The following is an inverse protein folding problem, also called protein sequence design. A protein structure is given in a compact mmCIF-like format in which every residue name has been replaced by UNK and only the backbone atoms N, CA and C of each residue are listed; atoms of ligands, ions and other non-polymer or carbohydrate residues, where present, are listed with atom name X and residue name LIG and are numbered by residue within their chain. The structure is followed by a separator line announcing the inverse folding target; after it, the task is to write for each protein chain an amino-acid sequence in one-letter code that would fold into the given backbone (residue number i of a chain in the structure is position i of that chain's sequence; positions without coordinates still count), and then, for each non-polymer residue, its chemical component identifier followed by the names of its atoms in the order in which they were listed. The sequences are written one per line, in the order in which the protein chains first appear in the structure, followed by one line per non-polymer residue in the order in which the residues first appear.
data_IF_009242040462
#
_entry.id   IF_009242040462
#
_cell.length_a   1.000
_cell.length_b   1.000
_cell.length_c   1.000
_cell.angle_alpha   90.00
_cell.angle_beta   90.00
_cell.angle_gamma   90.00
#
_symmetry.space_group_name_H-M   'P 1'
#
loop_
_entity.id
_entity.type
_entity.pdbx_description
1 polymer ?
#
# COMPACT_ATOMS: atom_id res chain seq x y z
N UNK A 1 72.98 -10.74 -41.50
CA UNK A 1 72.48 -10.39 -39.84
C UNK A 1 70.73 -10.28 -40.23
N UNK A 2 70.47 -11.83 -39.67
CA UNK A 2 68.82 -12.20 -39.77
C UNK A 2 68.17 -11.65 -38.37
N UNK A 3 66.84 -11.25 -38.81
CA UNK A 3 66.42 -10.74 -38.07
C UNK A 3 64.82 -10.87 -37.63
N UNK A 4 64.45 -11.29 -36.69
CA UNK A 4 63.60 -11.84 -35.99
C UNK A 4 62.29 -11.74 -36.52
N UNK A 5 61.45 -12.92 -36.68
CA UNK A 5 59.89 -13.21 -36.62
C UNK A 5 59.51 -13.81 -35.45
N UNK A 6 58.52 -12.68 -35.12
CA UNK A 6 57.75 -12.28 -33.96
C UNK A 6 56.70 -13.09 -33.81
N UNK A 7 56.15 -14.16 -33.02
CA UNK A 7 54.69 -15.04 -33.10
C UNK A 7 53.99 -14.21 -33.08
N UNK A 8 52.70 -14.20 -34.27
CA UNK A 8 51.81 -13.81 -34.50
C UNK A 8 50.33 -14.41 -33.42
N UNK A 9 50.00 -13.58 -32.38
CA UNK A 9 48.97 -13.61 -31.48
C UNK A 9 47.84 -14.03 -32.55
N UNK A 10 47.22 -15.08 -32.10
CA UNK A 10 45.84 -15.31 -32.24
C UNK A 10 44.77 -15.07 -31.60
N UNK A 11 43.79 -13.95 -32.23
CA UNK A 11 42.66 -13.31 -31.37
C UNK A 11 41.53 -14.21 -31.22
N UNK A 12 41.33 -14.33 -29.92
CA UNK A 12 40.34 -15.17 -29.14
C UNK A 12 38.91 -14.71 -30.20
N UNK A 13 37.71 -15.99 -30.10
CA UNK A 13 37.00 -15.57 -30.73
C UNK A 13 35.48 -14.75 -30.02
N UNK A 14 35.03 -13.53 -30.42
CA UNK A 14 33.95 -13.13 -29.91
C UNK A 14 33.00 -14.09 -29.46
N UNK A 15 33.13 -13.48 -27.86
CA UNK A 15 31.75 -13.95 -26.68
C UNK A 15 30.24 -13.75 -27.36
N UNK A 16 29.28 -14.87 -27.23
CA UNK A 16 27.82 -14.33 -27.52
C UNK A 16 27.33 -13.57 -26.86
N UNK A 17 26.99 -12.25 -27.45
CA UNK A 17 26.10 -11.34 -27.12
C UNK A 17 24.74 -11.92 -26.43
N UNK A 18 25.03 -11.55 -25.33
CA UNK A 18 23.31 -11.69 -24.19
C UNK A 18 22.57 -11.00 -25.17
N UNK A 19 21.60 -11.44 -25.65
CA UNK A 19 20.58 -10.56 -26.34
C UNK A 19 19.89 -10.59 -25.00
N UNK A 20 19.41 -8.90 -24.80
CA UNK A 20 18.41 -8.16 -24.35
C UNK A 20 17.22 -9.30 -24.41
N UNK A 21 16.42 -9.21 -23.27
CA UNK A 21 15.36 -9.88 -22.99
C UNK A 21 14.52 -9.47 -24.11
N UNK A 22 13.58 -9.75 -25.24
CA UNK A 22 12.64 -9.00 -26.01
C UNK A 22 11.27 -8.80 -25.19
N UNK A 23 10.47 -7.62 -25.99
CA UNK A 23 9.47 -7.00 -24.85
C UNK A 23 8.23 -8.20 -23.78
N UNK A 24 8.12 -9.29 -24.37
CA UNK A 24 7.70 -10.69 -23.47
C UNK A 24 8.69 -10.71 -22.28
N UNK A 25 9.50 -10.10 -21.59
CA UNK A 25 9.96 -10.37 -20.30
C UNK A 25 9.55 -8.85 -19.31
N UNK A 26 8.93 -7.86 -19.51
CA UNK A 26 8.41 -6.79 -19.11
C UNK A 26 7.15 -7.11 -19.43
N UNK A 27 6.35 -6.78 -17.76
CA UNK A 27 5.01 -6.67 -17.69
C UNK A 27 4.55 -6.00 -17.93
N UNK A 28 3.17 -6.00 -18.79
CA UNK A 28 2.83 -5.31 -19.59
C UNK A 28 1.95 -4.15 -18.45
N UNK A 29 1.85 -3.45 -18.25
CA UNK A 29 1.17 -2.80 -17.20
C UNK A 29 -0.75 -2.29 -17.63
N UNK A 30 -0.76 -2.41 -18.85
CA UNK A 30 -2.08 -2.54 -19.12
C UNK A 30 -3.22 -3.80 -18.31
N UNK A 31 -2.26 -5.09 -18.70
CA UNK A 31 -2.80 -5.64 -18.22
C UNK A 31 -2.76 -6.14 -16.57
N UNK A 32 -1.82 -5.17 -15.79
CA UNK A 32 -2.22 -5.56 -14.69
C UNK A 32 -3.07 -4.60 -13.86
N UNK A 33 -3.50 -3.65 -14.31
CA UNK A 33 -4.30 -2.75 -14.66
C UNK A 33 -5.68 -3.78 -14.96
N UNK A 34 -6.05 -4.01 -16.06
CA UNK A 34 -6.79 -4.79 -16.28
C UNK A 34 -7.49 -6.14 -15.09
N UNK A 35 -6.29 -6.88 -14.77
CA UNK A 35 -6.48 -7.77 -13.72
C UNK A 35 -7.22 -6.91 -12.08
N UNK A 36 -6.18 -5.92 -11.96
CA UNK A 36 -6.80 -4.95 -10.88
C UNK A 36 -8.10 -4.40 -10.74
N UNK A 37 -9.01 -4.11 -12.04
CA UNK A 37 -10.15 -4.09 -12.42
C UNK A 37 -10.68 -5.29 -11.97
N UNK A 38 -10.14 -6.64 -12.98
CA UNK A 38 -11.42 -7.55 -12.48
C UNK A 38 -11.47 -7.90 -11.09
N UNK A 39 -10.25 -7.83 -10.29
CA UNK A 39 -10.09 -8.16 -8.81
C UNK A 39 -11.31 -7.28 -8.18
N UNK A 40 -11.40 -6.23 -8.29
CA UNK A 40 -12.86 -5.34 -7.98
C UNK A 40 -13.78 -5.69 -7.73
N UNK A 41 -14.30 -6.01 -9.54
CA UNK A 41 -15.48 -6.53 -9.56
C UNK A 41 -15.88 -8.38 -9.38
N UNK A 42 -14.82 -9.10 -9.37
CA UNK A 42 -14.99 -10.03 -8.43
C UNK A 42 -15.18 -9.77 -7.28
N UNK A 43 -14.91 -9.33 -6.41
CA UNK A 43 -14.96 -8.94 -5.08
C UNK A 43 -16.18 -8.50 -4.85
N UNK A 44 -16.66 -7.49 -5.51
CA UNK A 44 -18.15 -6.62 -5.45
C UNK A 44 -18.95 -7.95 -5.42
N UNK A 45 -18.91 -8.78 -6.32
CA UNK A 45 -19.72 -9.45 -6.83
C UNK A 45 -19.69 -10.55 -5.85
N UNK A 46 -19.17 -11.33 -5.32
CA UNK A 46 -19.01 -12.30 -4.94
C UNK A 46 -17.84 -12.51 -3.41
N UNK A 47 -17.47 -11.43 -2.90
CA UNK A 47 -17.02 -10.77 -1.63
C UNK A 47 -15.64 -11.98 -1.08
N UNK A 48 -14.57 -11.41 -0.79
CA UNK A 48 -13.40 -12.34 -0.67
C UNK A 48 -13.20 -13.53 -0.28
N UNK A 49 -14.11 -14.01 0.31
CA UNK A 49 -14.33 -15.57 0.93
C UNK A 49 -14.53 -15.91 -0.75
N UNK A 50 -15.45 -15.91 -1.64
CA UNK A 50 -15.74 -16.94 -2.24
C UNK A 50 -15.16 -16.02 -3.74
N UNK A 51 -14.42 -15.30 -3.70
CA UNK A 51 -13.75 -14.88 -4.60
C UNK A 51 -12.47 -15.85 -5.40
N UNK A 52 -12.07 -15.98 -6.76
CA UNK A 52 -11.34 -17.04 -6.75
C UNK A 52 -10.55 -16.38 -8.31
N UNK A 53 -9.20 -16.86 -8.62
CA UNK A 53 -8.23 -16.30 -9.62
C UNK A 53 -9.09 -16.77 -10.96
N UNK A 54 -9.26 -17.63 -11.13
CA UNK A 54 -9.95 -18.34 -12.12
C UNK A 54 -11.26 -17.22 -12.36
N UNK A 55 -11.71 -16.51 -11.64
CA UNK A 55 -12.77 -15.49 -11.99
C UNK A 55 -12.72 -14.01 -12.09
N UNK A 56 -11.75 -14.26 -11.38
CA UNK A 56 -10.88 -12.82 -12.02
C UNK A 56 -9.78 -13.08 -13.49
N UNK A 57 -9.10 -13.76 -13.74
CA UNK A 57 -8.62 -13.92 -15.00
C UNK A 57 -9.51 -13.92 -16.09
N UNK A 58 -11.01 -14.96 -15.80
CA UNK A 58 -11.91 -14.65 -16.75
C UNK A 58 -12.50 -13.34 -16.59
N UNK A 59 -12.64 -12.18 -15.91
CA UNK A 59 -12.81 -10.92 -15.86
C UNK A 59 -12.19 -10.42 -16.82
N UNK A 60 -10.55 -10.64 -16.33
CA UNK A 60 -9.42 -9.64 -17.12
C UNK A 60 -9.26 -9.65 -18.64
N UNK A 61 -9.77 -11.36 -18.78
CA UNK A 61 -9.64 -11.64 -20.33
C UNK A 61 -8.13 -12.25 -20.16
N UNK A 62 -7.78 -13.12 -18.97
CA UNK A 62 -6.36 -13.55 -19.56
C UNK A 62 -6.16 -14.64 -19.02
N UNK A 63 -5.31 -15.19 -19.24
CA UNK A 63 -4.64 -16.43 -18.34
C UNK A 63 -4.63 -16.48 -16.88
N UNK A 64 -4.62 -17.83 -16.29
CA UNK A 64 -4.13 -18.11 -14.87
C UNK A 64 -3.33 -17.44 -14.80
N UNK A 65 -2.35 -18.02 -15.50
CA UNK A 65 -0.37 -18.13 -15.56
C UNK A 65 -0.22 -16.68 -15.34
N UNK A 66 -1.11 -15.83 -16.34
CA UNK A 66 -0.62 -14.16 -16.06
C UNK A 66 -1.04 -13.38 -14.78
N UNK A 67 -2.37 -13.95 -14.05
CA UNK A 67 -1.87 -13.67 -12.98
C UNK A 67 -0.85 -14.23 -11.94
N UNK A 68 -0.51 -15.69 -11.88
CA UNK A 68 0.35 -15.98 -10.79
C UNK A 68 2.03 -15.24 -11.59
N UNK A 69 1.91 -14.87 -12.55
CA UNK A 69 3.31 -14.13 -12.97
C UNK A 69 3.51 -13.12 -11.68
N UNK A 70 2.20 -12.13 -11.70
CA UNK A 70 2.51 -11.30 -11.07
C UNK A 70 2.33 -10.54 -9.36
N UNK A 71 1.28 -11.88 -8.99
CA UNK A 71 1.07 -12.20 -7.65
C UNK A 71 0.95 -13.93 -7.25
N UNK A 72 1.76 -14.16 -6.14
CA UNK A 72 1.76 -15.68 -5.61
C UNK A 72 0.82 -15.80 -4.92
N UNK A 73 -0.22 -15.07 -4.47
CA UNK A 73 -1.24 -15.43 -4.36
C UNK A 73 -2.42 -14.43 -4.44
N UNK A 74 -4.09 -15.12 -3.87
CA UNK A 74 -5.17 -13.80 -3.81
C UNK A 74 -4.92 -13.22 -3.24
N UNK A 75 -4.23 -14.31 -1.45
CA UNK A 75 -3.99 -12.74 -0.76
C UNK A 75 -3.16 -11.25 -0.99
N UNK A 76 -1.95 -11.77 -1.66
CA UNK A 76 -0.59 -10.57 -2.35
C UNK A 76 -1.56 -10.07 -3.59
N UNK A 77 -2.42 -10.39 -4.59
CA UNK A 77 -3.04 -9.25 -5.39
C UNK A 77 -3.81 -8.28 -4.22
N UNK A 78 -4.93 -8.93 -3.77
CA UNK A 78 -5.55 -8.33 -2.89
C UNK A 78 -5.17 -7.27 -2.06
N UNK A 79 -4.09 -7.69 -1.33
CA UNK A 79 -3.32 -6.68 -0.19
C UNK A 79 -2.72 -5.28 -1.69
N UNK A 80 -2.02 -5.78 -2.32
CA UNK A 80 -1.23 -4.67 -3.35
C UNK A 80 -2.57 -3.84 -4.09
N UNK A 81 -4.18 -4.24 -4.44
CA UNK A 81 -4.93 -3.45 -4.63
C UNK A 81 -5.13 -2.41 -3.57
N UNK A 82 -5.39 -2.82 -2.25
CA UNK A 82 -5.31 -2.25 -1.28
C UNK A 82 -4.33 -1.11 -0.67
N UNK A 83 -3.39 -1.34 -1.39
CA UNK A 83 -1.92 -0.68 -1.00
C UNK A 83 -1.78 0.97 -1.80
N UNK A 84 -2.41 0.58 -2.99
CA UNK A 84 -2.47 1.09 -4.30
C UNK A 84 -3.51 2.13 -3.97
N UNK A 85 -4.84 1.99 -4.07
CA UNK A 85 -5.40 3.13 -2.56
C UNK A 85 -5.40 3.56 -1.57
N UNK A 86 -4.91 3.02 -0.56
CA UNK A 86 -4.03 3.60 0.79
C UNK A 86 -3.22 4.72 0.56
N UNK A 87 -2.97 5.39 1.72
CA UNK A 87 -1.99 6.62 1.51
C UNK A 87 -0.53 6.12 1.59
N UNK A 88 -0.73 4.67 1.02
CA UNK A 88 1.17 4.09 0.99
C UNK A 88 1.88 4.87 0.38
N UNK A 89 3.02 5.30 0.48
CA UNK A 89 3.95 6.19 0.00
C UNK A 89 3.79 7.77 -0.43
N UNK A 90 3.20 8.25 0.26
CA UNK A 90 2.81 9.44 0.13
C UNK A 90 3.72 9.90 1.10
N UNK A 91 4.64 11.70 1.29
CA UNK A 91 5.22 11.79 1.56
C UNK A 91 4.49 12.38 2.60
N UNK A 92 5.17 12.51 4.39
CA UNK A 92 4.41 13.28 5.19
C UNK A 92 4.37 14.57 5.26
N UNK A 93 2.85 14.90 5.49
CA UNK A 93 2.60 16.23 5.35
C UNK A 93 3.70 17.12 6.18
N UNK A 94 4.27 18.02 5.51
CA UNK A 94 4.78 18.99 6.45
C UNK A 94 4.63 20.62 6.36
N UNK A 95 3.13 20.84 6.90
CA UNK A 95 2.62 22.26 6.93
C UNK A 95 3.25 22.84 7.55
N UNK A 96 4.16 22.95 8.76
CA UNK A 96 4.81 23.75 9.85
C UNK A 96 3.85 23.44 11.11
N UNK A 97 2.80 22.86 10.74
CA UNK A 97 2.25 22.63 12.29
C UNK A 97 1.68 21.36 12.51
N UNK A 98 1.71 20.77 13.91
CA UNK A 98 1.06 19.31 14.20
C UNK A 98 -0.61 19.27 13.54
N UNK A 99 -1.50 20.11 13.82
CA UNK A 99 -2.59 20.23 13.21
C UNK A 99 -3.36 20.29 12.05
N UNK A 100 -2.11 20.79 11.53
CA UNK A 100 -1.91 21.02 9.53
C UNK A 100 -1.55 19.94 9.37
N UNK A 101 -0.42 19.46 10.15
CA UNK A 101 -0.26 17.85 9.43
C UNK A 101 -1.24 16.85 9.17
N UNK A 102 -2.18 16.66 10.56
CA UNK A 102 -2.83 15.87 10.38
C UNK A 102 -4.28 15.91 10.23
N UNK A 103 -4.38 17.56 9.99
CA UNK A 103 -5.64 17.31 9.05
C UNK A 103 -5.65 17.13 7.43
N UNK A 104 -4.52 17.26 7.21
CA UNK A 104 -4.00 16.60 5.52
C UNK A 104 -4.17 15.11 5.57
N UNK A 105 -3.71 14.57 6.77
CA UNK A 105 -3.56 13.01 6.88
C UNK A 105 -4.85 12.83 7.02
N UNK A 106 -5.97 13.13 7.91
CA UNK A 106 -7.18 13.22 7.37
C UNK A 106 -8.34 12.90 6.53
N UNK A 107 -8.02 14.30 5.59
CA UNK A 107 -8.46 14.43 4.52
C UNK A 107 -8.26 13.36 3.31
N UNK A 108 -6.70 13.03 3.76
CA UNK A 108 -6.46 12.17 2.56
C UNK A 108 -6.81 10.81 3.50
N UNK A 109 -6.76 9.86 4.29
CA UNK A 109 -6.93 8.95 4.72
C UNK A 109 -8.48 8.65 4.61
N UNK A 110 -9.47 9.88 4.43
CA UNK A 110 -11.06 9.99 4.48
C UNK A 110 -11.33 9.86 3.36
N UNK A 111 -11.00 10.18 2.27
CA UNK A 111 -10.74 9.92 0.91
C UNK A 111 -10.64 8.51 0.73
N UNK A 112 -9.23 8.07 0.95
CA UNK A 112 -9.13 6.86 0.45
C UNK A 112 -10.06 5.71 1.23
N UNK A 113 -10.53 5.84 2.49
CA UNK A 113 -11.70 5.07 3.04
C UNK A 113 -12.88 5.25 2.50
N UNK A 114 -13.16 6.07 2.43
CA UNK A 114 -14.55 6.04 1.23
C UNK A 114 -13.94 5.75 -0.21
N UNK A 115 -13.15 5.50 -0.91
CA UNK A 115 -13.43 4.76 -2.30
C UNK A 115 -13.94 3.23 -2.16
N UNK A 116 -14.44 3.02 -3.00
CA UNK A 116 -15.58 1.66 -2.99
C UNK A 116 -14.66 0.37 -2.90
N UNK A 117 -13.61 0.56 -3.91
CA UNK A 117 -12.44 -0.91 -3.29
C UNK A 117 -12.45 -0.66 -1.67
N UNK A 118 -11.55 0.44 -1.03
CA UNK A 118 -11.40 0.49 0.15
C UNK A 118 -12.32 0.28 1.18
N UNK A 119 -13.46 0.68 0.93
CA UNK A 119 -14.33 -0.07 2.04
C UNK A 119 -15.52 -0.97 1.84
N UNK A 120 -15.72 -1.72 0.57
CA UNK A 120 -15.72 -3.17 0.55
C UNK A 120 -14.82 -4.26 0.65
N UNK A 121 -13.41 -3.70 0.85
CA UNK A 121 -12.04 -5.03 0.95
C UNK A 121 -11.86 -5.01 2.30
N UNK A 122 -11.46 -4.02 2.70
CA UNK A 122 -10.97 -3.32 4.13
C UNK A 122 -12.01 -4.44 5.20
N UNK A 123 -13.10 -4.45 5.28
CA UNK A 123 -14.15 -5.14 5.91
C UNK A 123 -14.09 -6.60 5.70
N UNK A 124 -14.17 -6.71 4.85
CA UNK A 124 -14.33 -8.24 4.01
C UNK A 124 -13.02 -9.38 4.63
N UNK A 125 -11.92 -8.31 4.51
CA UNK A 125 -10.24 -9.29 4.90
C UNK A 125 -10.37 -8.80 6.26
N UNK A 126 -10.78 -7.75 7.12
CA UNK A 126 -10.95 -7.91 8.70
C UNK A 126 -11.54 -9.23 9.43
N UNK A 127 -13.05 -9.24 8.81
CA UNK A 127 -13.55 -10.63 8.89
C UNK A 127 -13.36 -11.75 8.44
N UNK A 128 -12.22 -12.09 7.64
CA UNK A 128 -11.40 -13.07 7.30
C UNK A 128 -10.18 -13.25 8.07
N UNK A 129 -9.69 -12.23 8.35
CA UNK A 129 -8.50 -11.98 9.00
C UNK A 129 -8.92 -12.50 10.82
N UNK A 130 -9.84 -12.41 10.92
CA UNK A 130 -10.25 -13.13 12.85
C UNK A 130 -10.61 -14.65 12.54
N UNK A 131 -10.47 -15.14 11.12
CA UNK A 131 -10.38 -16.64 11.43
C UNK A 131 -9.26 -17.43 10.35
N UNK A 132 -8.17 -16.24 10.08
CA UNK A 132 -7.50 -16.74 9.10
C UNK A 132 -6.63 -15.83 9.70
N UNK A 133 -5.16 -16.27 10.31
CA UNK A 133 -3.89 -15.93 10.89
C UNK A 133 -3.08 -15.57 9.97
N UNK A 134 -2.35 -16.24 8.93
CA UNK A 134 -1.86 -15.32 7.65
C UNK A 134 -2.46 -14.43 6.93
N UNK A 135 -3.82 -14.26 6.40
CA UNK A 135 -4.42 -12.72 6.48
C UNK A 135 -4.58 -11.36 7.40
N UNK A 136 -4.57 -12.19 8.75
CA UNK A 136 -4.54 -11.31 9.93
C UNK A 136 -2.60 -10.94 9.99
N UNK A 137 -2.16 -11.59 9.65
CA UNK A 137 -0.92 -11.14 9.95
C UNK A 137 -0.06 -9.86 8.29
N UNK A 138 -0.84 -10.57 7.15
CA UNK A 138 -0.23 -9.63 6.05
C UNK A 138 -1.11 -8.60 5.73
N UNK A 139 -2.48 -8.51 6.25
CA UNK A 139 -2.96 -6.98 6.66
C UNK A 139 -2.34 -6.01 7.82
N UNK A 140 -1.68 -6.61 9.00
CA UNK A 140 -1.33 -5.82 10.22
C UNK A 140 0.14 -5.33 9.02
N UNK A 141 0.71 -6.21 8.73
CA UNK A 141 2.40 -5.66 7.99
C UNK A 141 2.41 -4.73 6.71
N UNK A 142 0.83 -5.16 5.90
CA UNK A 142 0.75 -4.27 5.53
C UNK A 142 0.38 -2.91 5.11
N UNK A 143 -0.74 -2.70 6.66
CA UNK A 143 -1.01 -1.50 7.23
C UNK A 143 -0.40 -0.70 7.91
N UNK A 144 0.54 -1.39 8.76
CA UNK A 144 1.63 -0.64 9.65
C UNK A 144 2.75 -0.26 8.85
N UNK A 145 3.28 -0.67 7.67
CA UNK A 145 4.18 -0.18 7.10
C UNK A 145 3.93 1.26 6.28
N UNK A 146 2.52 1.17 5.37
CA UNK A 146 2.22 2.54 5.12
C UNK A 146 2.23 3.53 5.83
N UNK A 147 1.35 3.10 6.91
CA UNK A 147 0.90 4.20 8.21
C UNK A 147 2.25 4.69 8.91
N UNK A 148 3.13 4.39 9.29
CA UNK A 148 4.45 4.45 10.21
C UNK A 148 5.16 4.71 9.32
N UNK A 149 5.31 5.01 8.45
CA UNK A 149 5.73 6.01 7.29
C UNK A 149 5.77 7.40 7.30
N UNK A 150 4.21 7.24 7.10
CA UNK A 150 3.55 9.11 7.16
C UNK A 150 3.41 9.62 8.33
N UNK A 151 3.36 8.70 9.59
CA UNK A 151 3.13 9.37 11.08
C UNK A 151 4.42 9.59 11.56
N UNK A 152 5.85 8.07 11.34
CA UNK A 152 6.88 8.64 11.76
C UNK A 152 7.25 9.98 11.44
N UNK A 153 6.85 10.26 10.14
CA UNK A 153 7.15 11.72 9.35
C UNK A 153 6.56 12.99 9.86
N UNK A 154 5.09 12.97 11.05
CA UNK A 154 4.31 13.64 11.31
C UNK A 154 4.88 14.05 12.39
N UNK A 155 5.26 13.28 12.91
CA UNK A 155 5.59 12.92 14.79
C UNK A 155 6.54 13.27 15.06
N UNK A 156 7.99 13.25 13.98
CA UNK A 156 8.75 13.42 13.96
C UNK A 156 8.85 14.84 13.62
N UNK A 157 8.67 15.25 13.08
CA UNK A 157 8.39 16.91 12.58
C UNK A 157 7.99 17.62 13.60
N UNK A 158 6.90 17.24 14.87
CA UNK A 158 6.18 17.45 15.56
C UNK A 158 7.57 17.59 16.73
N UNK A 159 8.05 16.76 17.08
CA UNK A 159 8.89 16.59 17.87
C UNK A 159 10.33 17.86 17.68
N UNK A 160 10.62 17.97 16.36
CA UNK A 160 11.35 18.50 15.97
C UNK A 160 11.20 20.38 16.14
N UNK A 161 9.55 20.63 16.35
CA UNK A 161 9.06 21.77 16.38
C UNK A 161 8.95 21.86 17.95
N UNK A 162 9.07 21.13 19.02
CA UNK A 162 8.61 20.57 19.80
C UNK A 162 7.28 21.43 20.49
N UNK A 163 6.09 20.54 19.76
CA UNK A 163 4.97 20.16 19.50
C UNK A 163 4.35 19.47 20.40
N UNK A 164 5.32 18.09 20.40
CA UNK A 164 5.05 17.17 21.06
C UNK A 164 6.67 16.60 21.64
N UNK A 165 6.44 15.79 22.95
CA UNK A 165 7.40 15.08 23.83
C UNK A 165 8.69 14.15 23.12
N UNK A 166 9.78 14.23 23.03
CA UNK A 166 10.19 13.04 22.46
C UNK A 166 10.36 12.23 23.01
N UNK A 167 9.73 11.32 23.87
CA UNK A 167 9.47 10.15 24.40
C UNK A 167 8.20 9.57 24.13
N UNK A 168 7.75 10.57 22.51
CA UNK A 168 6.01 9.89 22.24
C UNK A 168 6.65 8.14 22.00
N UNK A 169 5.31 7.40 22.56
CA UNK A 169 5.34 6.31 22.04
C UNK A 169 4.52 5.95 20.83
N UNK A 170 5.17 5.59 19.65
CA UNK A 170 5.20 5.48 18.31
C UNK A 170 4.18 4.85 17.63
N UNK A 171 4.07 3.59 18.97
CA UNK A 171 2.75 2.54 18.17
C UNK A 171 1.34 3.47 18.80
N UNK A 172 1.38 3.58 19.75
CA UNK A 172 0.49 4.67 20.41
C UNK A 172 -0.13 5.81 20.08
N UNK A 173 0.93 6.73 19.41
CA UNK A 173 0.19 7.28 18.53
C UNK A 173 0.06 7.06 16.78
N UNK A 174 0.31 6.43 16.13
CA UNK A 174 -0.11 5.62 15.60
C UNK A 174 -1.59 5.30 15.58
N UNK A 175 -1.95 4.55 16.65
CA UNK A 175 -3.38 4.07 17.39
C UNK A 175 -4.09 5.69 17.21
N UNK A 176 -3.98 6.39 17.70
CA UNK A 176 -4.52 8.14 17.69
C UNK A 176 -5.13 8.16 16.75
N UNK A 177 -3.75 8.01 15.61
CA UNK A 177 -3.77 9.04 14.35
C UNK A 177 -5.32 8.38 13.46
N UNK A 178 -4.77 7.14 13.45
CA UNK A 178 -5.55 6.29 11.81
C UNK A 178 -6.51 5.22 13.32
N UNK A 179 -6.95 5.18 14.10
CA UNK A 179 -7.81 4.30 14.85
C UNK A 179 -9.17 4.97 14.36
N UNK A 180 -9.84 6.08 14.86
CA UNK A 180 -10.79 6.91 14.97
C UNK A 180 -11.72 6.95 13.47
N UNK A 181 -10.52 7.24 12.45
CA UNK A 181 -11.36 6.92 10.98
C UNK A 181 -11.07 5.57 10.95
N UNK A 182 -10.74 4.48 11.20
CA UNK A 182 -10.67 2.83 11.13
C UNK A 182 -12.20 2.35 11.83
N UNK A 183 -12.19 2.97 12.55
CA UNK A 183 -13.57 2.63 13.62
C UNK A 183 -14.72 2.57 12.75
N UNK A 184 -15.12 4.25 12.64
CA UNK A 184 -15.96 4.86 11.94
C UNK A 184 -16.38 4.46 10.05
N UNK A 185 -15.00 3.78 9.91
CA UNK A 185 -15.35 3.49 8.38
C UNK A 185 -15.63 2.34 7.70
N UNK A 186 -14.46 1.07 8.70
CA UNK A 186 -15.05 -0.63 8.65
C UNK A 186 -15.34 -1.19 9.74
N UNK A 187 -15.84 -0.52 11.04
CA UNK A 187 -16.30 -0.92 12.03
C UNK A 187 -17.99 -0.72 11.91
N UNK A 188 -18.15 0.90 12.55
CA UNK A 188 -19.23 1.27 12.39
C UNK A 188 -19.86 1.43 11.17
N UNK A 189 -19.14 1.23 9.68
CA UNK A 189 -19.50 1.09 8.53
C UNK A 189 -20.53 2.57 8.29
N UNK A 190 -19.98 3.69 8.62
CA UNK A 190 -20.20 5.11 8.19
C UNK A 190 -19.25 5.79 7.65
N UNK A 191 -19.02 5.78 6.35
CA UNK A 191 -18.17 6.35 5.67
C UNK A 191 -18.32 7.93 5.38
N UNK A 192 -19.58 7.99 5.67
CA UNK A 192 -20.32 9.56 5.80
C UNK A 192 -19.81 10.18 7.11
N UNK A 193 -19.06 10.92 7.17
CA UNK A 193 -18.42 11.86 8.33
C UNK A 193 -19.35 13.47 8.18
N UNK A 194 -19.85 13.56 9.56
CA UNK A 194 -20.38 14.85 10.28
C UNK A 194 -19.75 15.83 9.86
N UNK A 195 -20.40 16.93 9.38
CA UNK A 195 -19.48 18.49 9.00
C UNK A 195 -18.85 18.90 10.31
N UNK A 196 -17.47 18.90 10.41
CA UNK A 196 -16.72 19.67 11.02
C UNK A 196 -16.19 18.41 12.46
N UNK A 197 -16.22 17.17 11.13
CA UNK A 197 -15.93 16.25 12.25
C UNK A 197 -14.36 15.97 12.26
N UNK A 198 -13.54 16.02 10.97
CA UNK A 198 -11.89 15.97 10.88
C UNK A 198 -11.25 17.00 11.68
N UNK A 199 -12.21 17.83 11.42
CA UNK A 199 -11.38 19.90 12.03
C UNK A 199 -11.46 19.21 13.58
N UNK A 200 -12.76 18.62 14.29
CA UNK A 200 -12.62 18.18 15.59
C UNK A 200 -11.86 16.90 15.83
N UNK A 201 -11.65 15.65 14.96
CA UNK A 201 -10.32 14.85 15.24
C UNK A 201 -9.10 15.49 15.15
N UNK A 202 -8.82 16.48 14.27
CA UNK A 202 -7.34 17.15 13.96
C UNK A 202 -7.05 17.41 15.16
N UNK A 203 -7.89 18.13 16.42
CA UNK A 203 -7.51 19.17 17.21
C UNK A 203 -7.52 18.19 18.76
N UNK A 204 -8.88 16.83 19.03
CA UNK A 204 -8.45 15.75 19.74
C UNK A 204 -7.49 15.11 19.48
N UNK A 205 -6.33 15.11 18.27
CA UNK A 205 -5.65 13.96 18.37
C UNK A 205 -4.30 14.88 18.50
N UNK A 206 -4.21 16.42 17.75
CA UNK A 206 -3.12 16.81 18.30
C UNK A 206 -2.71 17.24 19.93
N UNK A 207 -4.27 17.01 20.36
CA UNK A 207 -4.20 17.26 22.12
C UNK A 207 -3.68 15.92 22.54
N UNK A 208 -4.33 14.64 22.19
CA UNK A 208 -3.55 13.66 22.81
C UNK A 208 -2.43 13.24 22.56
N UNK A 209 -1.61 13.81 21.10
CA UNK A 209 -0.35 13.65 21.19
C UNK A 209 0.40 14.35 22.16
N UNK A 210 0.28 15.86 22.24
CA UNK A 210 0.61 16.58 23.11
C UNK A 210 0.93 15.86 24.17
N UNK A 211 -0.06 15.09 25.06
CA UNK A 211 -0.38 15.09 26.42
C UNK A 211 1.10 13.15 26.23
N UNK A 212 1.21 12.74 25.51
CA UNK A 212 1.94 11.37 25.33
C UNK A 212 3.24 12.32 25.25
#
# INVERSE_FOLDING_TARGET
MTTNAGPSEAQPPPRPRRRAPAGAAVLREDVTEAIRAAVFEELAAVGYARMSIEGIARRAGVGKTAVYRRWRSKLHLVLDLVSAVAVQGLPAPDTGSLEGDLRLLYEVTSRALRHPVAGQIIPDLQAEAARNPEIAEAMRKALREGQQSVATGIVAAAVARGDVGAAVDEDLALDVMFGPLYWRSVVVRSPKLPKGYLESLTRATAAALRAL
#
